data_IF_974762220094
#
_entry.id   IF_974762220094
#
_cell.length_a   1.000
_cell.length_b   1.000
_cell.length_c   1.000
_cell.angle_alpha   90.00
_cell.angle_beta   90.00
_cell.angle_gamma   90.00
#
_symmetry.space_group_name_H-M   'P 1'
#
loop_
_entity.id
_entity.type
_entity.pdbx_description
1 polymer ?
#
# COMPACT_ATOMS: atom_id res chain seq x y z
N UNK A 1 -9.69 10.58 -23.21
CA UNK A 1 -9.91 10.70 -21.29
C UNK A 1 -9.07 11.15 -20.39
N UNK A 2 -8.79 11.95 -19.38
CA UNK A 2 -7.74 12.56 -19.16
C UNK A 2 -8.13 12.14 -17.49
N UNK A 3 -7.05 11.85 -16.80
CA UNK A 3 -7.43 11.70 -14.89
C UNK A 3 -7.14 12.78 -14.45
N UNK A 4 -7.52 13.16 -12.98
CA UNK A 4 -7.03 14.31 -12.33
C UNK A 4 -6.30 14.16 -11.68
N UNK A 5 -5.89 13.09 -11.01
CA UNK A 5 -4.72 12.58 -10.52
C UNK A 5 -4.58 10.85 -10.73
N UNK A 6 -3.25 10.69 -10.04
CA UNK A 6 -3.04 9.07 -10.16
C UNK A 6 -4.19 7.99 -9.48
N UNK A 7 -4.62 8.85 -8.62
CA UNK A 7 -5.44 7.63 -7.37
C UNK A 7 -6.81 6.98 -8.33
N UNK A 8 -7.18 7.84 -9.78
CA UNK A 8 -8.13 7.66 -10.16
C UNK A 8 -7.85 6.30 -11.12
N UNK A 9 -6.59 6.11 -11.24
CA UNK A 9 -5.98 4.93 -12.23
C UNK A 9 -6.15 3.64 -11.57
N UNK A 10 -6.28 3.76 -10.04
CA UNK A 10 -6.53 2.74 -9.10
C UNK A 10 -7.62 1.84 -9.40
N UNK A 11 -7.82 0.57 -9.42
CA UNK A 11 -8.25 -0.59 -10.00
C UNK A 11 -8.32 -0.86 -11.76
N UNK A 12 -9.47 -1.14 -11.73
CA UNK A 12 -9.85 -1.81 -13.56
C UNK A 12 -8.51 -2.47 -14.07
N UNK A 13 -7.96 -2.80 -13.42
CA UNK A 13 -6.97 -4.38 -13.59
C UNK A 13 -6.99 -4.91 -14.77
N UNK A 14 -6.33 -5.47 -15.45
CA UNK A 14 -6.56 -6.60 -16.27
C UNK A 14 -6.89 -7.61 -15.78
N UNK A 15 -7.82 -8.67 -16.91
CA UNK A 15 -7.94 -9.91 -16.67
C UNK A 15 -6.95 -10.68 -17.51
N UNK A 16 -5.97 -11.04 -17.39
CA UNK A 16 -4.99 -12.05 -18.50
C UNK A 16 -5.37 -13.40 -18.62
N UNK A 17 -6.01 -14.09 -19.84
CA UNK A 17 -5.54 -15.62 -19.51
C UNK A 17 -4.66 -16.46 -19.44
N UNK A 18 -4.28 -17.01 -18.92
CA UNK A 18 -3.04 -17.94 -18.39
C UNK A 18 -3.28 -19.18 -19.62
N UNK A 19 -3.07 -19.10 -20.67
CA UNK A 19 -2.64 -20.14 -21.84
C UNK A 19 -1.93 -21.72 -22.04
N UNK A 20 -0.54 -21.45 -20.81
CA UNK A 20 0.55 -22.51 -21.25
C UNK A 20 0.12 -23.15 -19.71
N UNK A 21 0.57 -22.35 -18.51
CA UNK A 21 0.38 -23.22 -17.35
C UNK A 21 -0.79 -24.49 -16.69
N UNK A 22 -2.10 -23.86 -17.82
CA UNK A 22 -3.19 -24.75 -17.10
C UNK A 22 -3.54 -25.26 -18.05
N UNK A 23 -2.61 -25.98 -19.02
CA UNK A 23 -3.09 -26.78 -20.37
C UNK A 23 -4.19 -27.64 -20.37
N UNK A 24 -3.88 -28.47 -19.21
CA UNK A 24 -4.11 -29.48 -18.79
C UNK A 24 -5.35 -29.51 -18.09
N UNK A 25 -5.83 -28.36 -17.47
CA UNK A 25 -7.23 -28.30 -16.69
C UNK A 25 -8.24 -27.95 -17.62
N UNK A 26 -9.45 -28.05 -17.72
CA UNK A 26 -10.81 -28.33 -18.35
C UNK A 26 -10.90 -27.05 -18.26
N UNK A 27 -10.91 -26.12 -18.27
CA UNK A 27 -11.49 -24.55 -17.58
C UNK A 27 -10.39 -23.12 -18.23
N UNK A 28 -11.26 -22.40 -18.08
CA UNK A 28 -10.75 -20.87 -18.10
C UNK A 28 -10.14 -20.55 -17.24
N UNK A 29 -8.84 -20.39 -16.87
CA UNK A 29 -7.97 -20.03 -15.73
C UNK A 29 -7.41 -18.39 -16.69
N UNK A 30 -7.82 -17.51 -15.61
CA UNK A 30 -7.78 -15.77 -15.62
C UNK A 30 -6.80 -15.50 -14.46
N UNK A 31 -5.34 -14.63 -14.92
CA UNK A 31 -4.82 -13.77 -13.70
C UNK A 31 -5.51 -12.30 -13.56
N UNK A 32 -5.46 -12.22 -12.16
CA UNK A 32 -6.55 -10.55 -12.15
C UNK A 32 -4.92 -10.01 -11.75
N UNK A 33 -4.55 -9.19 -12.80
CA UNK A 33 -2.50 -8.40 -12.77
C UNK A 33 -3.46 -7.30 -11.49
N UNK A 34 -3.01 -6.97 -10.42
CA UNK A 34 -2.97 -6.02 -9.37
C UNK A 34 -1.67 -4.99 -9.19
N UNK A 35 -0.88 -5.80 -10.09
CA UNK A 35 0.34 -4.73 -10.23
C UNK A 35 0.10 -3.54 -11.25
N UNK A 36 -0.82 -3.70 -11.82
CA UNK A 36 -0.42 -2.35 -12.77
C UNK A 36 -1.49 -1.40 -12.01
N UNK A 37 -1.89 -1.37 -10.31
CA UNK A 37 -2.23 -0.23 -9.72
C UNK A 37 -0.88 0.83 -9.89
N UNK A 38 -0.84 1.98 -9.49
CA UNK A 38 0.00 2.95 -9.48
C UNK A 38 0.81 2.50 -8.12
N UNK A 39 0.44 2.04 -7.01
CA UNK A 39 1.85 1.42 -6.33
C UNK A 39 2.26 -0.07 -6.08
N UNK A 40 1.87 -0.29 -7.29
CA UNK A 40 2.75 -1.43 -7.99
C UNK A 40 1.84 -3.09 -7.15
N UNK A 41 0.57 -2.88 -6.54
CA UNK A 41 0.39 -3.45 -5.75
C UNK A 41 -1.90 -3.32 -5.54
N UNK A 42 -1.73 -4.73 -5.45
CA UNK A 42 -3.60 -4.88 -4.93
C UNK A 42 -4.15 -3.85 -3.52
N UNK A 43 -2.93 -3.66 -2.29
CA UNK A 43 -3.25 -2.54 -1.84
C UNK A 43 -3.14 -1.60 -2.10
N UNK A 44 -3.20 -0.76 -3.57
CA UNK A 44 -3.61 0.99 -3.34
C UNK A 44 -5.02 0.51 -3.10
N UNK A 45 -6.19 -0.74 -3.51
CA UNK A 45 -7.39 -0.33 -3.52
C UNK A 45 -8.12 -0.02 -2.06
N UNK A 46 -7.58 -0.93 -1.04
CA UNK A 46 -8.07 -0.50 0.27
C UNK A 46 -7.39 0.61 1.12
N UNK A 47 -6.32 0.60 0.68
CA UNK A 47 -5.51 1.74 1.11
C UNK A 47 -6.29 3.48 1.17
N UNK A 48 -6.50 3.28 -0.23
CA UNK A 48 -7.77 4.45 -0.73
C UNK A 48 -9.08 4.75 0.13
N UNK A 49 -10.02 3.27 0.15
CA UNK A 49 -10.71 3.06 0.99
C UNK A 49 -10.70 3.41 2.16
N UNK A 50 -9.90 2.75 2.81
CA UNK A 50 -9.60 3.43 4.28
C UNK A 50 -9.48 4.93 4.44
N UNK A 51 -8.93 5.49 3.66
CA UNK A 51 -8.58 7.09 3.83
C UNK A 51 -10.17 7.48 3.36
N UNK A 52 -10.83 7.35 2.17
CA UNK A 52 -11.95 8.13 1.85
C UNK A 52 -13.30 7.69 2.61
N UNK A 53 -13.02 6.22 3.53
CA UNK A 53 -14.11 6.34 4.64
C UNK A 53 -13.58 6.82 5.83
N UNK A 54 -12.50 7.19 6.65
CA UNK A 54 -11.97 7.88 7.67
C UNK A 54 -12.33 9.23 7.01
N UNK A 55 -12.12 10.30 6.30
CA UNK A 55 -12.49 11.01 5.66
C UNK A 55 -14.14 11.45 5.77
N UNK A 56 -14.90 10.69 5.34
CA UNK A 56 -16.25 10.66 5.21
C UNK A 56 -16.71 10.53 6.48
N UNK A 57 -16.57 9.75 7.24
CA UNK A 57 -16.64 9.29 8.34
C UNK A 57 -16.20 10.41 9.99
N UNK A 58 -15.43 11.82 9.33
CA UNK A 58 -14.78 12.81 9.98
C UNK A 58 -13.47 12.27 10.62
N UNK A 59 -13.06 11.06 10.96
CA UNK A 59 -12.33 10.43 11.38
C UNK A 59 -10.82 10.73 11.52
N UNK A 60 -10.68 11.24 9.83
CA UNK A 60 -9.25 11.73 9.33
C UNK A 60 -9.48 13.18 8.91
N UNK A 61 -8.98 14.18 9.68
CA UNK A 61 -9.02 15.76 9.36
C UNK A 61 -7.88 15.76 8.42
N UNK A 62 -7.80 17.12 7.48
CA UNK A 62 -6.84 17.58 6.70
C UNK A 62 -5.63 18.01 7.48
N UNK A 63 -4.72 17.63 6.92
CA UNK A 63 -3.68 17.75 7.81
C UNK A 63 -2.95 17.28 8.43
N UNK A 64 -3.72 15.74 8.71
CA UNK A 64 -3.54 14.86 9.75
C UNK A 64 -2.49 13.70 9.49
N UNK A 65 -2.06 12.89 10.27
CA UNK A 65 -1.02 12.28 10.39
C UNK A 65 -1.98 10.28 10.47
N UNK A 66 -1.45 10.03 9.52
CA UNK A 66 -1.54 8.82 9.30
C UNK A 66 -0.51 7.69 9.45
N UNK A 67 -0.65 6.62 10.77
CA UNK A 67 0.37 5.60 10.72
C UNK A 67 0.02 4.52 10.79
N UNK A 68 1.29 3.66 10.60
CA UNK A 68 0.77 2.17 9.68
C UNK A 68 1.80 1.15 9.79
N UNK A 69 1.20 0.26 10.43
CA UNK A 69 2.53 -0.47 10.52
C UNK A 69 2.21 -1.24 9.07
N UNK A 70 3.63 -1.59 8.43
CA UNK A 70 3.71 -2.03 7.15
C UNK A 70 4.82 -3.27 6.98
N UNK A 71 4.56 -3.95 5.97
CA UNK A 71 5.45 -4.55 5.21
C UNK A 71 5.90 -3.91 3.79
N UNK A 72 5.33 -3.21 3.35
CA UNK A 72 5.43 -2.58 2.44
C UNK A 72 4.63 -2.22 1.38
N UNK A 73 3.49 -2.97 1.05
CA UNK A 73 3.13 -2.21 0.07
C UNK A 73 1.20 -1.30 0.24
N UNK A 74 1.03 -1.96 1.25
CA UNK A 74 0.25 -1.01 2.50
C UNK A 74 0.61 0.10 2.37
N UNK A 75 1.57 0.41 3.04
CA UNK A 75 2.61 2.00 3.45
C UNK A 75 2.23 2.71 1.78
N UNK A 76 2.83 1.86 0.72
CA UNK A 76 2.87 2.87 -0.52
C UNK A 76 1.80 3.09 -1.11
N UNK A 77 0.26 2.41 -0.97
CA UNK A 77 -1.22 2.77 -1.12
C UNK A 77 -1.05 3.46 -0.50
N UNK A 78 -1.10 3.81 1.01
CA UNK A 78 -1.32 4.94 2.06
C UNK A 78 -0.47 6.12 1.45
N UNK A 79 0.79 6.04 1.40
CA UNK A 79 1.84 7.13 0.93
C UNK A 79 1.53 7.98 -0.52
N UNK A 80 1.15 7.57 -1.30
CA UNK A 80 0.87 8.02 -2.66
C UNK A 80 -0.41 8.27 -2.63
N UNK A 81 -1.67 8.13 -1.70
CA UNK A 81 -2.69 8.61 -0.95
C UNK A 81 -2.64 9.81 -0.63
N UNK A 82 -1.71 10.06 0.41
CA UNK A 82 -1.36 11.02 1.51
C UNK A 82 -0.72 12.26 1.01
N UNK A 83 0.38 11.76 -0.18
CA UNK A 83 0.70 12.89 -0.85
C UNK A 83 0.24 13.68 -1.67
N UNK A 84 -1.42 12.80 -2.27
CA UNK A 84 -2.12 14.24 -3.18
C UNK A 84 -2.97 14.07 -2.53
N UNK A 85 -3.47 14.09 -1.28
CA UNK A 85 -4.67 14.31 -0.29
C UNK A 85 -4.09 15.14 0.82
N UNK A 86 -3.03 15.62 0.88
CA UNK A 86 -2.05 16.39 1.98
C UNK A 86 -2.52 15.87 3.47
N UNK A 87 -1.87 14.64 3.56
CA UNK A 87 -1.73 14.22 4.36
C UNK A 87 0.07 13.59 5.07
N UNK A 88 0.52 13.72 6.34
CA UNK A 88 1.68 13.25 6.61
C UNK A 88 1.40 11.68 7.11
N UNK A 89 2.76 10.85 6.62
CA UNK A 89 3.00 9.70 7.25
C UNK A 89 3.93 9.02 7.70
N UNK A 90 3.71 8.55 8.93
CA UNK A 90 4.71 7.36 9.61
C UNK A 90 4.04 6.45 9.56
N UNK A 91 5.32 5.55 9.38
CA UNK A 91 5.08 4.16 8.54
C UNK A 91 6.15 3.19 9.96
N UNK A 92 6.07 2.20 10.55
CA UNK A 92 6.71 1.12 10.76
C UNK A 92 7.29 0.68 9.90
N UNK A 93 8.44 -0.38 10.30
CA UNK A 93 8.83 -1.69 9.49
C UNK A 93 9.67 -2.71 9.95
N UNK A 94 9.85 -3.61 9.23
CA UNK A 94 10.67 -4.65 10.21
C UNK A 94 12.09 -4.44 9.69
N UNK A 95 13.39 -4.48 10.41
CA UNK A 95 14.57 -4.48 9.57
C UNK A 95 15.01 -5.69 8.63
N UNK A 96 14.07 -6.69 8.90
CA UNK A 96 13.88 -7.66 7.47
C UNK A 96 13.75 -6.97 6.28
N UNK A 97 12.82 -6.16 5.84
CA UNK A 97 12.36 -5.58 4.69
C UNK A 97 13.68 -5.06 4.15
N UNK A 98 13.24 -4.81 2.49
CA UNK A 98 14.50 -4.36 2.04
C UNK A 98 14.63 -2.51 1.89
N UNK A 99 15.82 -2.34 1.51
CA UNK A 99 16.61 -0.82 1.68
C UNK A 99 15.59 -0.42 0.72
N UNK A 100 14.88 -0.44 -0.33
CA UNK A 100 14.40 -0.15 -1.48
C UNK A 100 12.96 0.47 -0.97
N UNK A 101 12.02 -0.51 -0.09
CA UNK A 101 11.07 -0.17 -0.03
C UNK A 101 10.84 0.90 0.87
N UNK A 102 11.61 1.04 2.40
CA UNK A 102 12.39 1.83 2.83
C UNK A 102 12.34 3.09 2.32
N UNK A 103 13.46 3.62 1.28
CA UNK A 103 13.62 4.61 0.03
C UNK A 103 12.58 4.98 -0.46
N UNK A 104 11.63 4.21 -1.13
CA UNK A 104 10.43 4.21 -1.91
C UNK A 104 9.90 5.31 -0.90
N UNK A 105 9.40 4.93 0.50
CA UNK A 105 8.07 5.05 1.36
C UNK A 105 8.33 6.52 1.52
N UNK A 106 9.89 6.79 1.74
CA UNK A 106 10.86 7.57 2.34
C UNK A 106 10.56 9.14 1.04
N UNK A 107 10.58 8.51 -0.37
CA UNK A 107 10.46 9.74 -1.31
C UNK A 107 9.41 10.03 -1.71
N UNK A 108 8.71 9.47 -1.05
CA UNK A 108 6.88 9.85 -1.16
C UNK A 108 6.35 10.31 0.31
N UNK A 109 7.83 11.22 1.11
CA UNK A 109 7.76 12.42 1.94
C UNK A 109 7.56 11.97 3.21
N UNK A 110 7.06 10.41 3.73
CA UNK A 110 6.62 9.40 4.59
C UNK A 110 8.17 9.18 5.89
N UNK A 111 7.76 9.62 6.95
CA UNK A 111 8.85 8.99 8.19
C UNK A 111 8.82 7.46 8.14
N UNK A 112 9.98 6.89 8.42
CA UNK A 112 9.62 5.12 7.86
C UNK A 112 10.84 4.61 9.57
N UNK A 113 10.30 4.33 10.11
CA UNK A 113 10.43 3.69 11.55
C UNK A 113 11.08 2.37 11.17
N UNK A 114 12.31 2.01 11.56
CA UNK A 114 12.37 0.43 11.21
C UNK A 114 12.81 -0.01 12.85
N UNK A 115 11.99 -1.32 12.97
CA UNK A 115 11.77 -2.01 14.03
C UNK A 115 12.83 -3.20 13.99
N UNK A 116 13.39 -3.62 15.00
CA UNK A 116 13.96 -5.20 14.94
C UNK A 116 13.23 -6.18 15.01
N UNK A 117 13.86 -7.13 14.30
CA UNK A 117 12.89 -8.40 14.49
C UNK A 117 13.36 -9.36 15.81
N UNK A 118 14.24 -9.47 16.38
CA UNK A 118 15.02 -9.94 17.26
C UNK A 118 14.33 -9.70 18.85
N UNK A 119 13.06 -9.06 18.93
CA UNK A 119 12.48 -8.59 20.27
C UNK A 119 10.99 -9.73 20.04
N UNK A 120 10.24 -9.76 21.28
CA UNK A 120 8.97 -10.00 21.90
C UNK A 120 8.00 -9.22 20.82
N UNK A 121 7.12 -10.42 20.54
CA UNK A 121 5.48 -9.20 20.19
C UNK A 121 5.52 -7.98 21.08
N UNK A 122 5.32 -8.03 22.33
CA UNK A 122 4.67 -7.02 23.03
C UNK A 122 6.46 -6.22 23.29
N UNK A 123 7.58 -6.14 23.16
CA UNK A 123 8.30 -5.61 23.22
C UNK A 123 8.53 -4.18 23.03
N UNK A 124 8.16 -2.88 23.70
CA UNK A 124 8.18 -1.22 22.82
C UNK A 124 8.40 -1.48 21.56
N UNK A 125 9.78 -2.15 20.90
CA UNK A 125 10.92 -1.85 19.86
C UNK A 125 9.92 -2.83 19.05
N UNK A 126 8.71 -3.41 19.03
CA UNK A 126 8.71 -4.58 18.02
C UNK A 126 7.41 -3.54 17.45
N UNK A 127 7.72 -3.86 16.15
CA UNK A 127 6.46 -3.37 14.94
C UNK A 127 4.99 -3.61 15.41
N UNK A 128 5.02 -4.63 16.01
CA UNK A 128 3.82 -5.16 16.81
C UNK A 128 3.21 -4.09 18.10
N UNK A 129 3.87 -3.68 18.41
CA UNK A 129 3.79 -2.48 19.63
C UNK A 129 3.01 -1.52 19.54
#
# INVERSE_FOLDING_TARGET
MWYNNILETIGNTPLVKLNIIPKEIKATVLAKIETTNPGNSIKDRMALQMIEDAEKSGKLKPGSTIIEGTSGNTGMGLAIAAVIKGYKCIFTTTDKQSKEKVDALRAFGAEVIVCPTNVDPEDPRSYYS
#
